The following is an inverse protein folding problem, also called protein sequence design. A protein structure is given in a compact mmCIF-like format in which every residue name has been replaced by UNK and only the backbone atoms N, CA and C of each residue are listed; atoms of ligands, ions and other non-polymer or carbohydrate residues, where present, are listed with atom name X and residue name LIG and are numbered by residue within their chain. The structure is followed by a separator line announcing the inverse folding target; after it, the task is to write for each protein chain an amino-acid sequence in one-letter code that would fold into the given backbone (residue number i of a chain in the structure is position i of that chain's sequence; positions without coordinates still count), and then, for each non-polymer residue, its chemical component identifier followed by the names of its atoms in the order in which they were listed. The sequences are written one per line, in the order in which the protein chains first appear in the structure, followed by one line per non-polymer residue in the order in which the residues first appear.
data_IF_018364818187
#
_entry.id   IF_018364818187
#
_cell.length_a   1.000
_cell.length_b   1.000
_cell.length_c   1.000
_cell.angle_alpha   90.00
_cell.angle_beta   90.00
_cell.angle_gamma   90.00
#
_symmetry.space_group_name_H-M   'P 1'
#
loop_
_entity.id
_entity.type
_entity.pdbx_description
1 polymer ?
#
# COMPACT_ATOMS: atom_id res chain seq x y z
N UNK A 1 -40.97 73.72 6.60
CA UNK A 1 -41.02 74.57 5.03
C UNK A 1 -39.68 74.83 4.23
N UNK A 2 -39.28 74.36 3.19
CA UNK A 2 -38.68 74.60 2.47
C UNK A 2 -37.68 74.92 2.61
N UNK A 3 -36.64 74.72 1.37
CA UNK A 3 -36.19 74.09 -0.29
C UNK A 3 -34.97 73.49 -0.65
N UNK A 4 -34.83 72.24 -1.18
CA UNK A 4 -33.88 72.87 -2.40
C UNK A 4 -32.21 73.14 -1.70
N UNK A 5 -30.73 72.49 -2.39
CA UNK A 5 -30.83 70.66 -3.04
C UNK A 5 -28.87 71.19 -3.23
N UNK A 6 -28.11 70.20 -2.92
CA UNK A 6 -26.91 69.79 -3.68
C UNK A 6 -26.65 68.63 -4.00
N UNK A 7 -26.69 68.12 -5.00
CA UNK A 7 -26.17 67.17 -5.60
C UNK A 7 -24.46 66.35 -5.05
N UNK A 8 -24.57 65.19 -4.60
CA UNK A 8 -23.70 64.69 -4.39
C UNK A 8 -23.68 63.52 -5.18
N UNK A 9 -22.78 62.44 -6.10
CA UNK A 9 -22.57 61.59 -7.00
C UNK A 9 -22.28 60.30 -5.98
N UNK A 10 -23.36 59.53 -5.75
CA UNK A 10 -22.45 58.45 -5.13
C UNK A 10 -21.45 57.38 -6.42
N UNK A 11 -20.82 57.83 -5.95
CA UNK A 11 -19.93 56.32 -6.97
C UNK A 11 -20.02 54.96 -6.20
N UNK A 12 -20.50 53.86 -7.15
CA UNK A 12 -21.19 52.66 -6.87
C UNK A 12 -19.97 52.08 -6.91
N UNK A 13 -19.43 51.58 -6.17
CA UNK A 13 -18.22 50.59 -5.30
C UNK A 13 -18.81 49.34 -5.53
N UNK A 14 -18.96 48.07 -6.25
CA UNK A 14 -19.37 47.18 -6.42
C UNK A 14 -18.67 46.43 -5.53
N UNK A 15 -19.18 45.68 -4.20
CA UNK A 15 -18.32 45.29 -3.25
C UNK A 15 -18.75 43.21 -3.83
N UNK A 16 -17.66 43.00 -4.57
CA UNK A 16 -17.63 41.45 -4.57
C UNK A 16 -17.08 40.84 -3.42
N UNK A 17 -18.71 40.69 -2.50
CA UNK A 17 -18.27 39.64 -1.62
C UNK A 17 -17.48 38.23 -2.04
N UNK A 18 -16.66 38.14 -1.76
CA UNK A 18 -15.74 36.76 -1.96
C UNK A 18 -16.09 35.87 -0.63
N UNK A 19 -16.97 34.80 -0.99
CA UNK A 19 -17.30 34.19 0.21
C UNK A 19 -16.00 33.08 0.09
N UNK A 20 -15.24 32.93 1.14
CA UNK A 20 -14.15 32.10 1.20
C UNK A 20 -14.81 30.74 1.53
N UNK A 21 -14.61 29.63 1.13
CA UNK A 21 -14.70 28.76 1.52
C UNK A 21 -14.34 27.73 2.63
N UNK A 22 -15.01 27.89 3.52
CA UNK A 22 -13.92 27.66 5.24
C UNK A 22 -13.53 26.27 4.80
N UNK A 23 -12.53 26.13 4.76
CA UNK A 23 -11.26 24.71 4.50
C UNK A 23 -11.39 24.43 6.01
N UNK A 24 -12.29 23.06 6.19
CA UNK A 24 -12.79 22.24 7.27
C UNK A 24 -11.48 21.33 7.78
N UNK A 25 -10.45 21.94 8.75
CA UNK A 25 -9.26 21.70 9.31
C UNK A 25 -9.82 21.06 10.50
N UNK A 26 -9.84 19.39 10.49
CA UNK A 26 -9.74 18.20 11.33
C UNK A 26 -8.12 17.83 11.39
N UNK A 27 -7.60 17.68 12.59
CA UNK A 27 -6.69 17.16 13.08
C UNK A 27 -7.12 16.21 14.21
N UNK A 28 -6.86 14.76 14.76
CA UNK A 28 -7.31 13.66 15.09
C UNK A 28 -5.88 12.96 15.52
N UNK A 29 -5.76 13.30 16.86
CA UNK A 29 -4.80 12.23 17.38
C UNK A 29 -5.13 10.81 18.09
N UNK A 30 -5.37 9.86 18.38
CA UNK A 30 -5.82 9.09 19.13
C UNK A 30 -4.86 7.64 19.52
N UNK A 31 -4.72 6.76 20.50
CA UNK A 31 -3.97 6.49 21.15
C UNK A 31 -4.66 5.16 21.53
N UNK A 32 -4.52 3.71 21.03
CA UNK A 32 -5.12 2.59 21.22
C UNK A 32 -4.18 1.61 22.52
N UNK A 33 -4.59 1.18 23.59
CA UNK A 33 -3.75 0.28 24.36
C UNK A 33 -4.65 -1.13 24.40
N UNK A 34 -3.72 -2.20 24.39
CA UNK A 34 -4.34 -3.16 24.77
C UNK A 34 -5.02 -4.15 25.79
N UNK A 35 -5.98 -4.31 26.31
CA UNK A 35 -5.99 -4.84 27.64
C UNK A 35 -5.90 -6.52 27.74
N UNK A 36 -6.41 -7.10 27.10
CA UNK A 36 -6.27 -8.80 26.87
C UNK A 36 -5.78 -9.31 25.77
N UNK A 37 -6.04 -8.23 24.50
CA UNK A 37 -5.59 -9.23 23.16
C UNK A 37 -3.74 -9.81 23.52
N UNK A 38 -3.90 -10.62 22.65
CA UNK A 38 -2.15 -11.17 22.30
C UNK A 38 -2.62 -11.11 20.68
N UNK A 39 -3.71 -11.42 19.92
CA UNK A 39 -3.77 -10.75 18.75
C UNK A 39 -4.65 -9.53 18.10
N UNK A 40 -3.89 -8.71 17.42
CA UNK A 40 -4.95 -7.51 16.98
C UNK A 40 -4.81 -7.59 15.27
N UNK A 41 -6.56 -7.69 15.32
CA UNK A 41 -6.36 -7.70 13.41
C UNK A 41 -6.47 -6.34 13.58
N UNK A 42 -5.87 -5.04 12.14
CA UNK A 42 -5.88 -3.65 12.16
C UNK A 42 -6.16 -3.70 10.68
N UNK A 43 -7.65 -3.06 10.17
CA UNK A 43 -7.85 -2.97 9.33
C UNK A 43 -7.46 -1.43 8.80
N UNK A 44 -6.84 -0.76 8.25
CA UNK A 44 -7.14 0.76 7.94
C UNK A 44 -7.47 0.66 5.99
N UNK A 45 -8.45 1.58 5.98
CA UNK A 45 -9.36 2.00 4.52
C UNK A 45 -9.18 3.17 4.56
N UNK A 46 -7.47 3.61 3.85
CA UNK A 46 -7.74 4.90 3.34
C UNK A 46 -7.94 5.28 2.22
N UNK A 47 -9.65 5.55 1.98
CA UNK A 47 -10.07 6.28 0.30
C UNK A 47 -9.21 6.81 -0.23
N UNK A 48 -8.59 7.83 0.25
CA UNK A 48 -7.79 9.11 -0.68
C UNK A 48 -6.47 9.80 0.15
N UNK A 49 -5.27 10.00 -0.47
CA UNK A 49 -4.96 11.24 0.43
C UNK A 49 -3.43 10.26 0.86
N UNK A 50 -2.45 10.48 1.53
CA UNK A 50 -1.80 9.91 1.79
C UNK A 50 -1.34 9.17 3.17
N UNK A 51 -1.30 7.77 2.92
CA UNK A 51 -0.81 6.83 4.61
C UNK A 51 0.24 6.80 4.25
N UNK A 52 0.94 6.83 5.78
CA UNK A 52 2.13 6.58 6.32
C UNK A 52 1.52 5.10 7.66
N UNK A 53 2.42 4.16 7.20
CA UNK A 53 2.19 3.39 8.52
C UNK A 53 3.65 3.08 8.88
N UNK A 54 4.22 3.13 10.23
CA UNK A 54 5.44 3.07 10.59
C UNK A 54 5.00 1.79 11.80
N UNK A 55 6.32 1.74 12.49
CA UNK A 55 6.36 0.89 13.67
C UNK A 55 7.23 1.54 14.77
N UNK A 56 6.96 1.15 16.00
CA UNK A 56 7.89 1.80 17.36
C UNK A 56 7.68 0.61 18.53
N UNK A 57 8.83 0.49 19.07
CA UNK A 57 9.40 -0.28 20.29
C UNK A 57 8.17 -0.03 21.52
N UNK A 58 8.03 1.40 21.87
CA UNK A 58 7.63 1.79 23.17
C UNK A 58 5.85 2.35 23.02
N UNK A 59 5.00 2.56 24.10
CA UNK A 59 4.01 3.38 24.11
C UNK A 59 2.76 2.37 23.68
N UNK A 60 1.99 3.24 23.25
CA UNK A 60 0.26 2.71 22.69
C UNK A 60 0.55 1.22 22.07
N UNK A 61 -0.20 0.11 22.18
CA UNK A 61 -0.15 -0.71 20.65
C UNK A 61 -0.82 0.25 19.64
N UNK A 62 -1.12 1.34 19.06
CA UNK A 62 -1.24 2.00 17.93
C UNK A 62 -1.53 3.41 18.56
N UNK A 63 -0.91 3.89 17.29
CA UNK A 63 -1.10 5.74 17.30
C UNK A 63 -1.48 6.48 15.92
N UNK A 64 -2.59 7.07 15.68
CA UNK A 64 -2.78 7.65 14.78
C UNK A 64 -2.80 9.45 14.93
N UNK A 65 -2.28 9.86 14.35
CA UNK A 65 -2.62 11.09 13.68
C UNK A 65 -2.84 11.23 12.07
N UNK A 66 -4.01 11.82 12.29
CA UNK A 66 -5.00 11.78 11.14
C UNK A 66 -5.16 13.52 11.15
N UNK A 67 -5.15 13.84 9.60
CA UNK A 67 -4.81 15.16 9.61
C UNK A 67 -5.38 15.62 8.23
N UNK A 68 -6.74 16.17 8.13
CA UNK A 68 -7.81 16.50 6.78
C UNK A 68 -8.29 17.70 6.84
N UNK A 69 -8.36 18.43 5.33
CA UNK A 69 -8.83 19.64 4.89
C UNK A 69 -10.08 19.77 4.01
N UNK A 70 -10.03 18.38 3.69
CA UNK A 70 -10.88 18.27 2.68
C UNK A 70 -12.36 18.37 3.49
N UNK A 71 -13.66 19.01 2.68
CA UNK A 71 -15.17 19.39 2.94
C UNK A 71 -15.69 17.72 3.12
N UNK A 72 -16.22 17.82 4.14
CA UNK A 72 -17.00 16.73 3.75
C UNK A 72 -16.49 14.71 3.93
N UNK A 73 -15.74 15.21 4.83
CA UNK A 73 -14.83 13.91 5.10
C UNK A 73 -15.07 13.78 6.28
N UNK A 74 -15.66 12.42 6.78
CA UNK A 74 -15.62 11.72 7.84
C UNK A 74 -14.60 10.36 8.37
N UNK A 75 -13.95 10.63 9.45
CA UNK A 75 -13.16 9.57 9.90
C UNK A 75 -13.92 8.40 10.76
N UNK A 76 -14.15 7.04 10.30
CA UNK A 76 -14.49 5.93 11.14
C UNK A 76 -13.37 5.42 12.00
N UNK A 77 -13.31 5.33 13.08
CA UNK A 77 -12.53 4.61 14.15
C UNK A 77 -13.44 3.98 15.08
N UNK A 78 -12.89 2.61 15.06
CA UNK A 78 -13.28 1.78 16.45
C UNK A 78 -12.09 0.66 17.24
N UNK A 79 -12.46 0.40 17.92
CA UNK A 79 -11.38 -0.68 18.50
C UNK A 79 -12.04 -1.07 20.03
N UNK A 80 -12.48 -2.96 19.27
CA UNK A 80 -13.16 -3.37 20.37
C UNK A 80 -12.06 -4.83 20.50
N UNK A 81 -12.17 -5.60 21.46
CA UNK A 81 -11.37 -6.15 22.31
C UNK A 81 -12.23 -7.67 22.58
N UNK A 82 -12.44 -9.10 22.32
CA UNK A 82 -13.14 -10.15 22.09
C UNK A 82 -12.36 -10.97 22.19
N UNK A 83 -12.53 -12.52 23.16
CA UNK A 83 -12.14 -13.43 22.96
C UNK A 83 -9.76 -13.47 22.81
N UNK A 84 -9.71 -11.95 23.55
CA UNK A 84 -8.08 -12.49 23.43
C UNK A 84 -7.93 -12.04 22.24
N UNK A 85 -8.52 -11.76 21.02
CA UNK A 85 -8.51 -10.55 20.30
C UNK A 85 -9.02 -9.66 20.41
N UNK A 86 -8.19 -8.44 19.71
CA UNK A 86 -8.24 -6.67 19.77
C UNK A 86 -8.45 -6.60 17.89
N UNK A 87 -9.79 -6.07 17.59
CA UNK A 87 -9.84 -5.34 16.16
C UNK A 87 -10.22 -3.97 16.28
N UNK A 88 -8.93 -3.33 15.74
CA UNK A 88 -8.82 -1.78 15.15
C UNK A 88 -9.02 -1.51 13.90
N UNK A 89 -10.53 -0.95 13.58
CA UNK A 89 -10.75 -0.35 12.26
C UNK A 89 -10.72 1.08 11.88
N UNK A 90 -9.84 1.77 11.30
CA UNK A 90 -9.29 3.08 10.61
C UNK A 90 -10.14 3.11 9.19
N UNK A 91 -11.13 3.41 9.16
CA UNK A 91 -11.45 4.23 7.66
C UNK A 91 -11.87 5.70 7.96
N UNK A 92 -12.34 6.07 6.59
CA UNK A 92 -12.48 7.04 6.08
C UNK A 92 -13.61 6.98 4.95
N UNK A 93 -14.61 8.52 4.71
CA UNK A 93 -15.67 8.49 3.65
C UNK A 93 -15.79 9.98 3.43
N UNK A 94 -15.73 10.51 2.40
CA UNK A 94 -16.01 11.79 1.80
C UNK A 94 -16.62 11.69 0.66
N UNK A 95 -17.47 12.64 -0.33
CA UNK A 95 -17.86 13.12 -1.32
C UNK A 95 -16.71 13.00 -2.38
N UNK A 96 -16.77 12.44 -3.13
CA UNK A 96 -15.62 12.99 -4.32
C UNK A 96 -16.61 13.12 -5.52
N UNK A 97 -16.56 14.09 -5.78
CA UNK A 97 -17.65 14.84 -7.42
C UNK A 97 -16.26 14.35 -8.17
N UNK A 98 -16.86 14.08 -9.47
CA UNK A 98 -16.63 14.33 -11.19
C UNK A 98 -16.45 13.13 -11.53
N UNK A 99 -16.59 13.67 -13.69
CA UNK A 99 -17.19 12.87 -14.36
C UNK A 99 -16.87 12.87 -15.36
N UNK A 100 -15.69 12.28 -15.91
CA UNK A 100 -14.79 11.91 -17.21
C UNK A 100 -14.26 10.61 -17.40
N UNK A 101 -13.72 10.36 -18.38
CA UNK A 101 -13.02 9.35 -19.05
C UNK A 101 -11.55 9.49 -19.02
N UNK A 102 -10.76 8.26 -18.44
CA UNK A 102 -9.59 8.65 -17.85
C UNK A 102 -8.63 7.17 -18.80
N UNK A 103 -7.54 7.68 -19.34
CA UNK A 103 -6.81 6.79 -19.52
C UNK A 103 -4.99 6.74 -19.00
N UNK A 104 -5.06 7.29 -18.16
CA UNK A 104 -3.84 7.46 -16.58
C UNK A 104 -4.10 7.85 -16.02
N UNK A 105 -2.96 7.07 -14.64
CA UNK A 105 -3.37 7.59 -13.18
C UNK A 105 -3.05 9.58 -13.18
N UNK A 106 -2.14 9.51 -14.28
CA UNK A 106 -1.97 11.55 -13.57
C UNK A 106 -3.45 12.25 -14.67
N UNK A 107 -3.83 11.54 -15.40
CA UNK A 107 -5.36 12.46 -16.08
C UNK A 107 -6.09 11.98 -15.26
N UNK A 108 -6.42 10.84 -13.94
CA UNK A 108 -7.36 10.51 -12.63
C UNK A 108 -6.95 11.18 -11.88
N UNK A 109 -5.55 11.75 -11.49
CA UNK A 109 -5.45 12.67 -10.56
C UNK A 109 -5.96 14.18 -11.25
N UNK A 110 -5.64 14.44 -12.36
CA UNK A 110 -5.80 15.97 -12.57
C UNK A 110 -7.53 16.43 -12.37
N UNK A 111 -8.39 15.17 -13.36
CA UNK A 111 -9.77 15.02 -13.85
C UNK A 111 -10.13 15.37 -12.35
N UNK A 112 -9.82 14.90 -11.31
CA UNK A 112 -10.32 14.82 -10.37
C UNK A 112 -10.18 16.09 -9.64
N UNK A 113 -9.46 16.94 -9.93
CA UNK A 113 -8.76 18.68 -9.60
C UNK A 113 -8.19 18.17 -8.49
N UNK A 114 -7.78 17.12 -8.72
CA UNK A 114 -6.50 16.16 -6.92
C UNK A 114 -5.09 16.21 -7.79
N UNK A 115 -4.72 18.53 -7.71
CA UNK A 115 -3.35 18.52 -7.62
C UNK A 115 -2.17 17.64 -6.94
N UNK A 116 -1.21 18.29 -6.89
CA UNK A 116 0.11 17.72 -6.11
C UNK A 116 -0.55 17.26 -4.50
N UNK A 117 -1.37 17.97 -4.32
CA UNK A 117 -2.10 18.85 -2.94
C UNK A 117 -3.16 17.66 -2.12
N UNK A 118 -3.62 16.66 -2.49
CA UNK A 118 -4.45 16.02 -2.07
C UNK A 118 -3.44 15.04 -0.76
N UNK A 119 -2.15 14.72 -1.06
CA UNK A 119 -1.51 14.42 0.24
C UNK A 119 -1.30 14.87 1.24
N UNK A 120 -1.84 16.19 1.22
CA UNK A 120 -1.68 17.79 2.03
C UNK A 120 -2.70 17.66 2.67
N UNK A 121 -3.74 17.69 2.10
CA UNK A 121 -5.01 17.45 2.40
C UNK A 121 -5.78 15.88 3.32
N UNK A 122 -5.57 15.66 2.85
CA UNK A 122 -5.93 14.13 3.59
C UNK A 122 -4.93 13.06 4.22
N UNK A 123 -3.80 13.26 5.22
CA UNK A 123 -2.69 13.08 5.64
C UNK A 123 -2.77 11.68 6.82
N UNK A 124 -2.96 10.27 7.01
CA UNK A 124 -2.84 9.28 7.63
C UNK A 124 -1.64 9.10 7.99
N UNK A 125 -1.04 9.32 10.02
CA UNK A 125 0.05 8.35 9.99
C UNK A 125 -0.60 6.99 11.47
N UNK A 126 -0.20 5.71 11.03
CA UNK A 126 -0.67 5.21 11.82
C UNK A 126 1.05 4.52 12.29
N UNK A 127 1.21 4.52 13.58
CA UNK A 127 2.00 4.11 14.47
C UNK A 127 1.65 3.00 15.17
N UNK A 128 2.37 1.43 14.92
CA UNK A 128 1.98 0.20 15.71
C UNK A 128 3.17 -0.64 16.63
N UNK A 129 3.25 -0.79 17.53
CA UNK A 129 3.66 -0.80 18.33
C UNK A 129 4.90 -2.43 17.91
N UNK A 130 5.90 -2.66 18.24
CA UNK A 130 6.90 -3.59 18.12
C UNK A 130 6.55 -4.45 19.75
N UNK A 131 5.80 -5.30 19.77
CA UNK A 131 6.12 -6.08 21.12
C UNK A 131 5.36 -7.59 20.62
N UNK A 132 6.74 -8.13 21.70
CA UNK A 132 6.84 -9.51 21.53
C UNK A 132 5.40 -10.44 22.24
N UNK A 133 4.50 -9.59 22.88
CA UNK A 133 3.69 -10.39 23.07
C UNK A 133 2.07 -10.28 22.04
N UNK A 134 2.11 -9.02 21.63
CA UNK A 134 1.01 -9.00 19.86
C UNK A 134 1.61 -9.33 19.11
N UNK A 135 0.50 -10.12 18.35
CA UNK A 135 0.52 -11.06 16.91
C UNK A 135 -0.61 -9.78 16.32
N UNK A 136 0.12 -9.53 15.28
CA UNK A 136 -0.78 -8.24 14.20
C UNK A 136 -1.31 -9.60 12.83
N UNK A 137 -2.53 -9.20 12.48
CA UNK A 137 -3.08 -9.32 11.26
C UNK A 137 -3.62 -8.06 10.60
N UNK A 138 -3.06 -7.22 9.34
CA UNK A 138 -2.93 -6.32 9.06
C UNK A 138 -3.59 -6.27 7.45
N UNK A 139 -4.55 -5.55 7.39
CA UNK A 139 -5.38 -5.13 6.42
C UNK A 139 -5.71 -3.90 5.80
N UNK A 140 -4.43 -3.41 4.82
CA UNK A 140 -4.16 -2.30 4.26
C UNK A 140 -4.89 -1.86 2.56
N UNK A 141 -5.43 -0.74 2.94
CA UNK A 141 -6.66 -0.57 1.82
C UNK A 141 -5.96 0.84 1.50
N UNK A 142 -5.29 1.02 0.29
CA UNK A 142 -4.98 2.68 0.27
C UNK A 142 -5.83 2.66 -1.84
N UNK A 143 -6.94 3.57 -1.79
CA UNK A 143 -7.58 3.88 -2.70
C UNK A 143 -7.39 4.79 -3.95
N UNK A 144 -6.55 5.96 -3.59
CA UNK A 144 -6.45 6.82 -4.49
C UNK A 144 -5.06 8.10 -3.87
N UNK A 145 -3.86 7.75 -4.37
CA UNK A 145 -3.10 8.34 -3.68
C UNK A 145 -1.54 8.11 -3.51
N UNK A 146 -1.02 8.54 -2.33
CA UNK A 146 0.32 7.84 -2.13
C UNK A 146 0.31 6.72 -0.78
N UNK A 147 1.38 5.59 -0.78
CA UNK A 147 1.24 5.07 0.57
C UNK A 147 3.23 4.65 0.93
N UNK A 148 3.07 4.78 2.33
CA UNK A 148 4.46 4.57 2.87
C UNK A 148 4.51 3.69 3.84
N UNK A 149 4.63 2.56 3.81
CA UNK A 149 4.66 1.52 4.61
C UNK A 149 6.00 0.85 5.19
N UNK A 150 6.34 1.13 6.50
CA UNK A 150 7.46 -0.01 7.34
C UNK A 150 7.33 -0.83 8.29
N UNK A 151 7.02 -1.63 7.48
CA UNK A 151 6.43 -3.20 8.82
C UNK A 151 7.58 -3.74 9.52
N UNK A 152 8.73 -3.11 9.47
CA UNK A 152 9.92 -3.76 9.97
C UNK A 152 9.97 -4.11 11.56
N UNK A 153 10.59 -5.09 11.62
CA UNK A 153 9.99 -6.02 13.12
C UNK A 153 9.21 -6.30 13.49
N UNK A 154 7.34 -5.87 12.75
CA UNK A 154 6.39 -6.26 13.76
C UNK A 154 6.27 -8.00 13.62
N UNK A 155 5.39 -8.47 14.80
CA UNK A 155 4.96 -9.90 14.42
C UNK A 155 3.87 -9.91 13.47
N UNK A 156 4.17 -10.30 12.38
CA UNK A 156 2.48 -10.95 11.84
C UNK A 156 2.72 -11.92 11.16
N UNK A 157 0.87 -12.28 10.90
CA UNK A 157 0.66 -13.77 11.01
C UNK A 157 0.22 -13.63 9.64
N UNK A 158 -0.56 -12.23 8.72
CA UNK A 158 -0.90 -12.09 7.40
C UNK A 158 -1.19 -10.70 7.49
N UNK A 159 -0.69 -10.41 6.08
CA UNK A 159 -0.38 -9.05 5.43
C UNK A 159 -1.23 -9.02 4.02
N UNK A 160 -2.20 -7.75 3.89
CA UNK A 160 -3.01 -7.65 2.99
C UNK A 160 -3.04 -6.26 2.63
N UNK A 161 -2.13 -6.07 1.19
CA UNK A 161 -1.63 -4.17 0.92
C UNK A 161 -2.31 -4.32 -0.33
N UNK A 162 -3.91 -3.48 -0.58
CA UNK A 162 -4.74 -3.57 -1.52
C UNK A 162 -4.16 -1.63 -2.30
N UNK A 163 -3.76 -1.42 -3.10
CA UNK A 163 -3.27 -0.34 -3.69
C UNK A 163 -4.03 -0.26 -4.86
N UNK A 164 -5.15 0.86 -5.05
CA UNK A 164 -6.13 0.82 -5.92
C UNK A 164 -5.60 1.72 -7.12
N UNK A 165 -5.56 2.97 -7.21
CA UNK A 165 -4.78 4.11 -7.92
C UNK A 165 -3.80 4.99 -6.90
N UNK A 166 -2.93 4.41 -7.49
CA UNK A 166 -1.74 4.49 -5.59
C UNK A 166 -0.08 4.68 -6.51
N UNK A 167 0.60 4.67 -5.80
CA UNK A 167 2.08 5.22 -5.60
C UNK A 167 2.45 4.55 -4.66
N UNK A 168 3.07 3.38 -4.39
CA UNK A 168 3.04 2.66 -2.98
C UNK A 168 4.17 2.21 -2.48
N UNK A 169 4.78 2.08 -1.58
CA UNK A 169 6.09 1.30 -1.12
C UNK A 169 5.90 0.71 0.42
N UNK A 170 5.95 -1.10 0.40
CA UNK A 170 6.07 -1.50 1.09
C UNK A 170 7.63 -1.78 1.50
N UNK A 171 7.84 -1.81 2.54
CA UNK A 171 9.10 -2.12 3.19
C UNK A 171 9.21 -2.94 4.41
N UNK A 172 9.91 -4.11 4.61
CA UNK A 172 10.10 -4.86 5.35
C UNK A 172 11.63 -4.46 6.04
N UNK A 173 11.84 -3.56 6.45
CA UNK A 173 13.26 -3.43 6.70
C UNK A 173 14.68 -4.28 7.81
N UNK A 174 13.33 -4.89 8.81
CA UNK A 174 13.65 -5.76 9.40
C UNK A 174 13.17 -7.20 9.99
N UNK A 175 13.11 -8.03 9.95
CA UNK A 175 13.24 -9.69 9.70
C UNK A 175 11.66 -9.31 10.53
N UNK A 176 10.70 -10.19 10.44
CA UNK A 176 9.74 -10.65 11.14
C UNK A 176 9.44 -11.47 11.66
N UNK A 177 9.87 -11.84 13.12
CA UNK A 177 10.39 -12.94 13.84
C UNK A 177 8.96 -14.29 14.44
N UNK A 178 8.31 -13.91 13.53
CA UNK A 178 7.15 -15.09 13.78
C UNK A 178 7.29 -15.74 11.95
N UNK A 179 6.55 -17.04 11.79
CA UNK A 179 6.14 -17.08 10.66
C UNK A 179 4.83 -15.90 10.15
N UNK A 180 5.07 -15.80 8.68
CA UNK A 180 3.59 -15.27 8.26
C UNK A 180 3.09 -16.29 6.86
N UNK A 181 1.81 -16.41 6.98
CA UNK A 181 0.73 -17.36 6.44
C UNK A 181 0.59 -17.00 5.33
N UNK A 182 0.45 -15.78 5.22
CA UNK A 182 -0.13 -14.90 3.84
C UNK A 182 0.47 -13.43 3.58
N UNK A 183 1.25 -12.78 2.73
CA UNK A 183 1.09 -11.70 1.85
C UNK A 183 0.34 -11.82 1.20
N UNK A 184 -0.11 -11.00 0.77
CA UNK A 184 -0.92 -10.40 -0.28
C UNK A 184 -0.86 -8.79 -0.68
N UNK A 185 -0.50 -8.82 -1.68
CA UNK A 185 -0.72 -7.11 -2.60
C UNK A 185 -1.50 -7.31 -4.02
N UNK A 186 -2.66 -6.42 -3.90
CA UNK A 186 -3.37 -5.92 -4.97
C UNK A 186 -3.13 -4.64 -5.75
N UNK A 187 -2.04 -4.79 -7.04
CA UNK A 187 -2.15 -3.15 -7.48
C UNK A 187 -2.86 -3.18 -8.68
N UNK A 188 -3.60 -2.01 -8.73
CA UNK A 188 -5.06 -1.49 -9.86
C UNK A 188 -3.99 -0.97 -10.83
N UNK A 189 -3.60 0.20 -10.32
CA UNK A 189 -3.46 1.38 -11.02
C UNK A 189 -2.15 1.83 -10.74
N UNK A 190 -1.21 2.24 -10.85
CA UNK A 190 0.14 3.66 -10.35
C UNK A 190 0.99 2.18 -10.21
N UNK A 191 1.72 2.72 -9.62
CA UNK A 191 3.60 2.05 -9.11
C UNK A 191 3.23 1.52 -7.69
N UNK A 192 3.42 0.00 -7.50
CA UNK A 192 3.87 -0.42 -6.11
C UNK A 192 5.46 -1.24 -6.40
N UNK A 193 5.77 -0.77 -4.99
CA UNK A 193 7.95 -0.64 -4.69
C UNK A 193 7.57 -1.62 -3.75
N UNK A 194 7.67 -2.93 -3.71
CA UNK A 194 8.21 -3.77 -2.15
C UNK A 194 9.65 -4.13 -2.23
N UNK A 195 9.74 -3.76 -1.24
CA UNK A 195 11.85 -3.69 -0.89
C UNK A 195 11.47 -4.09 0.80
N UNK A 196 12.62 -5.00 0.37
CA UNK A 196 13.48 -6.67 1.19
C UNK A 196 11.85 -7.26 1.62
N UNK A 197 11.11 -7.62 0.52
CA UNK A 197 10.02 -8.74 1.29
C UNK A 197 10.19 -10.22 1.68
N UNK A 198 11.50 -10.35 1.80
CA UNK A 198 12.02 -11.66 1.66
C UNK A 198 12.24 -11.66 3.64
N UNK A 199 12.15 -10.67 4.54
CA UNK A 199 12.24 -10.22 5.37
C UNK A 199 10.88 -10.70 6.15
N UNK A 200 9.70 -10.72 5.70
CA UNK A 200 8.50 -10.82 5.95
C UNK A 200 8.12 -11.91 6.23
N UNK A 201 9.15 -13.31 6.30
CA UNK A 201 8.79 -14.71 6.43
C UNK A 201 7.73 -15.18 6.43
N UNK A 202 7.56 -15.18 4.85
CA UNK A 202 6.20 -15.35 4.18
C UNK A 202 6.04 -17.58 3.76
N UNK A 203 4.91 -17.44 4.17
CA UNK A 203 5.40 -18.97 3.01
C UNK A 203 4.27 -18.68 2.15
N UNK A 204 3.34 -17.82 2.01
CA UNK A 204 2.34 -17.73 0.57
C UNK A 204 2.84 -16.16 0.46
N UNK A 205 2.92 -15.82 -0.86
CA UNK A 205 3.13 -14.13 -1.42
C UNK A 205 1.78 -14.06 -2.61
N UNK A 206 1.03 -13.83 -2.55
CA UNK A 206 -0.21 -13.39 -3.53
C UNK A 206 -0.11 -11.93 -4.18
N UNK A 207 0.25 -12.16 -5.59
CA UNK A 207 0.63 -11.11 -6.29
C UNK A 207 -0.56 -10.66 -7.10
N UNK A 208 -1.31 -9.54 -7.20
CA UNK A 208 -2.05 -9.12 -8.56
C UNK A 208 -1.87 -7.65 -9.16
N UNK A 209 -1.51 -8.32 -10.28
CA UNK A 209 -0.67 -6.56 -10.96
C UNK A 209 -1.98 -5.85 -12.37
N UNK A 210 -2.95 -5.76 -11.68
CA UNK A 210 -3.79 -4.61 -13.36
C UNK A 210 -3.17 -4.11 -14.27
N UNK A 211 -3.23 -2.73 -14.48
CA UNK A 211 -2.96 -1.91 -15.35
C UNK A 211 -1.17 -1.37 -14.93
N UNK A 212 -1.14 -0.98 -13.72
CA UNK A 212 0.46 -0.54 -13.33
C UNK A 212 1.24 -1.42 -12.98
N UNK A 213 2.01 -1.00 -12.56
CA UNK A 213 3.52 -1.38 -12.44
C UNK A 213 3.75 -1.92 -10.70
N UNK A 214 4.75 -3.39 -11.00
CA UNK A 214 5.13 -3.73 -9.32
C UNK A 214 6.52 -4.06 -9.83
N UNK A 215 7.19 -3.88 -8.60
CA UNK A 215 8.20 -4.04 -8.14
C UNK A 215 8.91 -5.07 -7.22
N UNK A 216 9.07 -6.16 -7.14
CA UNK A 216 9.44 -6.55 -5.76
C UNK A 216 10.87 -7.29 -5.53
N UNK A 217 11.14 -6.35 -4.50
CA UNK A 217 12.61 -7.05 -4.04
C UNK A 217 12.20 -8.14 -3.43
N UNK A 218 12.65 -9.37 -3.64
CA UNK A 218 12.69 -11.01 -2.88
C UNK A 218 14.17 -10.71 -1.53
N UNK A 219 14.92 -10.25 -2.31
CA UNK A 219 15.89 -10.28 -1.08
C UNK A 219 15.34 -10.30 0.73
N UNK A 220 16.33 -10.79 0.95
CA UNK A 220 15.69 -10.97 2.92
C UNK A 220 16.51 -12.42 3.12
N UNK A 221 16.17 -12.57 4.51
CA UNK A 221 16.69 -13.66 5.46
C UNK A 221 15.45 -14.82 5.37
N UNK A 222 15.75 -15.30 4.42
CA UNK A 222 14.38 -16.91 4.30
C UNK A 222 15.29 -17.81 5.65
N UNK A 223 14.29 -17.88 6.05
CA UNK A 223 14.35 -18.87 6.90
C UNK A 223 13.72 -20.51 6.75
N UNK A 224 12.79 -20.54 5.41
CA UNK A 224 12.27 -21.89 5.21
C UNK A 224 11.88 -21.17 3.50
N UNK A 225 11.42 -22.51 3.29
CA UNK A 225 10.80 -22.34 1.84
C UNK A 225 9.35 -21.06 1.33
N UNK A 226 9.28 -20.81 0.42
CA UNK A 226 8.35 -19.94 -0.18
C UNK A 226 7.88 -20.22 -1.03
N UNK A 227 6.59 -19.50 -1.29
CA UNK A 227 6.13 -19.63 -2.53
C UNK A 227 5.17 -18.33 -3.23
N UNK A 228 5.18 -18.26 -4.39
CA UNK A 228 4.79 -16.95 -4.59
C UNK A 228 4.03 -17.10 -5.76
N UNK A 229 2.72 -16.15 -6.14
CA UNK A 229 1.79 -16.82 -7.13
C UNK A 229 1.48 -15.24 -7.35
N UNK A 230 1.73 -14.96 -8.51
CA UNK A 230 1.50 -13.98 -9.35
C UNK A 230 0.62 -13.78 -10.98
N UNK A 231 -0.72 -13.08 -10.52
CA UNK A 231 -1.25 -12.84 -11.68
C UNK A 231 -1.27 -11.19 -12.42
N UNK A 232 -0.75 -11.58 -13.78
CA UNK A 232 -0.18 -9.98 -14.54
C UNK A 232 -1.48 -9.90 -15.11
N UNK A 233 -2.05 -8.88 -15.20
CA UNK A 233 -3.18 -8.55 -16.66
C UNK A 233 -2.50 -7.90 -17.58
N UNK A 234 -2.45 -6.16 -17.38
CA UNK A 234 -1.99 -5.86 -18.54
C UNK A 234 -0.39 -4.95 -18.38
N UNK A 235 -0.56 -4.96 -16.86
CA UNK A 235 0.47 -4.11 -16.36
C UNK A 235 2.07 -4.77 -16.14
N UNK A 236 2.89 -4.39 -15.60
CA UNK A 236 4.26 -4.69 -15.80
C UNK A 236 4.73 -5.32 -14.55
N UNK A 237 5.62 -6.63 -14.11
CA UNK A 237 6.00 -7.16 -13.13
C UNK A 237 7.34 -7.94 -12.98
N UNK A 238 7.91 -6.79 -12.02
CA UNK A 238 9.86 -6.91 -12.01
C UNK A 238 9.78 -7.85 -10.79
N UNK A 239 10.56 -8.38 -10.57
CA UNK A 239 10.75 -9.49 -9.25
C UNK A 239 12.36 -9.29 -8.95
N UNK A 240 13.47 -9.12 -8.04
CA UNK A 240 14.86 -9.33 -7.72
C UNK A 240 14.59 -10.20 -6.73
N UNK A 241 15.47 -11.35 -7.05
CA UNK A 241 15.20 -12.69 -6.33
C UNK A 241 16.91 -12.46 -6.23
N UNK A 242 17.15 -13.53 -4.70
CA UNK A 242 18.71 -13.74 -4.50
C UNK A 242 19.08 -14.70 -4.73
N UNK A 243 20.24 -15.22 -5.48
CA UNK A 243 21.37 -16.02 -5.79
C UNK A 243 21.15 -17.50 -4.90
N UNK A 244 21.30 -16.86 -3.19
CA UNK A 244 21.13 -18.14 -2.23
C UNK A 244 20.09 -18.56 -1.63
N UNK A 245 18.84 -18.76 -2.35
CA UNK A 245 18.00 -19.87 -2.78
C UNK A 245 17.41 -20.34 -4.17
N UNK A 246 17.41 -21.50 -3.92
CA UNK A 246 17.17 -22.30 -5.02
C UNK A 246 15.53 -22.05 -5.80
N UNK A 247 15.77 -21.55 -6.81
CA UNK A 247 14.60 -20.75 -7.39
C UNK A 247 13.90 -21.61 -8.49
N UNK A 248 12.67 -21.78 -8.93
CA UNK A 248 12.19 -22.64 -9.46
C UNK A 248 10.67 -21.59 -10.00
N UNK A 249 10.32 -21.56 -11.27
CA UNK A 249 9.59 -20.71 -11.89
C UNK A 249 8.56 -21.57 -12.95
N UNK A 250 7.47 -21.78 -12.42
CA UNK A 250 6.05 -22.17 -13.81
C UNK A 250 5.35 -21.02 -14.28
N UNK A 251 5.54 -20.85 -15.62
CA UNK A 251 5.32 -19.45 -15.79
C UNK A 251 3.71 -20.15 -16.98
N UNK A 252 2.39 -19.32 -16.94
CA UNK A 252 1.37 -19.63 -18.00
C UNK A 252 1.25 -18.45 -18.25
N UNK A 253 1.89 -18.05 -20.06
CA UNK A 253 1.99 -16.86 -20.50
C UNK A 253 0.77 -16.86 -21.86
N UNK A 254 -0.02 -15.93 -21.79
CA UNK A 254 -0.37 -15.72 -23.32
C UNK A 254 0.61 -15.35 -24.27
N UNK A 255 -0.23 -15.44 -25.79
CA UNK A 255 0.86 -15.40 -26.96
C UNK A 255 1.02 -13.65 -27.03
N UNK A 256 0.33 -12.69 -25.92
CA UNK A 256 0.56 -11.38 -26.13
C UNK A 256 1.50 -11.07 -25.03
N UNK A 257 1.82 -11.50 -23.83
CA UNK A 257 3.00 -11.40 -23.20
C UNK A 257 4.25 -11.59 -23.36
N UNK A 258 4.76 -10.99 -22.44
CA UNK A 258 6.43 -10.67 -22.32
C UNK A 258 7.44 -10.95 -21.55
N UNK A 259 8.18 -12.69 -21.58
CA UNK A 259 8.80 -12.79 -20.16
C UNK A 259 10.32 -12.83 -20.23
N UNK A 260 11.00 -12.35 -19.37
CA UNK A 260 11.93 -12.15 -19.28
C UNK A 260 12.28 -12.75 -17.63
N UNK A 261 13.21 -14.04 -17.61
CA UNK A 261 13.86 -14.62 -16.40
C UNK A 261 15.22 -14.73 -16.76
N UNK A 262 15.90 -13.65 -16.35
CA UNK A 262 17.32 -13.26 -16.31
C UNK A 262 18.04 -14.76 -15.40
N UNK A 263 18.92 -15.17 -15.71
CA UNK A 263 20.06 -16.18 -14.47
C UNK A 263 19.22 -17.22 -14.68
N UNK A 264 18.28 -17.94 -15.02
CA UNK A 264 17.41 -18.99 -14.82
C UNK A 264 17.38 -19.69 -16.07
N UNK A 265 17.59 -21.02 -15.74
CA UNK A 265 18.12 -22.25 -17.12
C UNK A 265 16.54 -22.76 -17.06
N UNK A 266 15.82 -22.58 -18.40
CA UNK A 266 15.00 -23.44 -18.82
C UNK A 266 14.79 -24.83 -19.22
N UNK A 267 13.61 -25.56 -18.14
CA UNK A 267 13.78 -26.67 -18.57
C UNK A 267 12.86 -27.58 -19.30
N UNK A 268 11.37 -26.55 -19.77
CA UNK A 268 10.71 -26.83 -20.29
C UNK A 268 10.38 -25.66 -20.57
N UNK A 269 9.20 -25.63 -21.54
CA UNK A 269 8.16 -25.00 -22.43
C UNK A 269 7.80 -24.06 -21.01
N UNK A 270 7.38 -24.22 -19.66
CA UNK A 270 6.55 -23.32 -19.31
C UNK A 270 7.74 -23.32 -17.80
N UNK A 271 8.95 -24.13 -17.67
CA UNK A 271 9.15 -24.32 -16.11
C UNK A 271 10.83 -24.02 -16.33
N UNK A 272 10.88 -23.00 -15.45
CA UNK A 272 12.65 -22.80 -15.12
C UNK A 272 13.42 -22.95 -13.73
N UNK A 273 14.69 -22.89 -14.01
CA UNK A 273 14.95 -22.73 -12.42
C UNK A 273 16.67 -22.44 -12.45
N UNK A 274 16.60 -22.03 -11.40
CA UNK A 274 18.37 -21.48 -10.65
C UNK A 274 19.76 -22.47 -11.51
N UNK A 275 20.44 -22.21 -11.94
CA UNK A 275 21.43 -23.32 -12.26
C UNK A 275 22.16 -24.34 -11.35
N UNK A 276 22.17 -24.25 -10.23
CA UNK A 276 22.73 -24.87 -8.96
C UNK A 276 21.11 -25.50 -7.94
N UNK A 277 20.16 -25.36 -8.46
CA UNK A 277 19.13 -25.90 -7.86
C UNK A 277 19.06 -27.31 -7.15
N UNK A 278 19.01 -27.27 -5.62
CA UNK A 278 19.44 -28.36 -4.35
C UNK A 278 20.53 -27.89 -4.07
N UNK A 279 20.85 -26.89 -4.16
CA UNK A 279 22.24 -26.46 -3.52
C UNK A 279 21.86 -25.89 -2.30
N UNK A 280 21.36 -25.21 -2.07
CA UNK A 280 20.74 -23.95 -1.26
C UNK A 280 19.33 -25.07 0.13
N UNK A 281 19.36 -24.48 1.64
CA UNK A 281 18.89 -24.61 2.25
C UNK A 281 17.25 -24.61 2.00
N UNK A 282 16.75 -23.39 1.24
CA UNK A 282 15.26 -22.99 1.06
C UNK A 282 15.34 -22.96 -0.65
N UNK A 283 14.08 -23.20 -0.67
CA UNK A 283 13.07 -22.42 -1.94
C UNK A 283 12.38 -21.74 -1.82
N UNK A 284 12.42 -20.84 -2.94
CA UNK A 284 11.75 -20.07 -3.48
C UNK A 284 10.82 -20.74 -4.82
N UNK A 285 9.53 -20.62 -4.60
CA UNK A 285 8.82 -20.97 -5.85
C UNK A 285 7.87 -19.97 -6.40
N UNK A 286 7.72 -20.18 -7.76
CA UNK A 286 6.55 -19.25 -8.27
C UNK A 286 5.92 -19.93 -9.26
N UNK A 287 4.43 -19.51 -9.35
CA UNK A 287 3.58 -19.52 -10.34
C UNK A 287 2.71 -18.36 -11.07
N UNK A 288 2.70 -18.22 -12.36
CA UNK A 288 3.06 -16.59 -12.90
C UNK A 288 1.88 -16.98 -13.78
N UNK A 289 1.02 -16.57 -13.74
CA UNK A 289 0.26 -15.79 -14.88
C UNK A 289 0.07 -14.60 -15.34
N UNK A 290 0.15 -14.71 -16.63
CA UNK A 290 0.70 -13.78 -17.32
C UNK A 290 -0.35 -13.53 -18.05
N UNK A 291 -1.82 -12.29 -18.65
CA UNK A 291 -2.10 -11.83 -19.41
C UNK A 291 -1.37 -11.23 -20.58
N UNK A 292 -2.11 -10.00 -20.63
CA UNK A 292 -1.35 -9.08 -21.93
C UNK A 292 -0.24 -8.23 -21.41
N UNK A 293 0.45 -8.81 -20.13
CA UNK A 293 1.34 -7.71 -19.72
C UNK A 293 2.80 -7.97 -19.78
N UNK A 294 3.84 -7.72 -18.86
CA UNK A 294 5.41 -8.26 -18.79
C UNK A 294 5.65 -8.77 -17.10
N UNK A 295 6.44 -9.98 -17.72
CA UNK A 295 7.33 -10.39 -16.44
C UNK A 295 8.31 -10.54 -16.38
N UNK A 296 9.38 -9.13 -15.52
CA UNK A 296 10.97 -9.08 -16.11
C UNK A 296 11.31 -10.15 -14.08
N UNK A 297 12.12 -11.01 -14.18
CA UNK A 297 12.97 -11.32 -12.82
C UNK A 297 14.26 -11.57 -13.27
N UNK A 298 15.18 -11.04 -12.49
CA UNK A 298 16.71 -10.76 -11.97
C UNK A 298 17.05 -11.52 -11.10
N UNK A 299 18.22 -12.55 -10.80
CA UNK A 299 18.93 -13.38 -10.05
C UNK A 299 20.05 -12.05 -9.48
N UNK A 300 20.12 -11.95 -8.37
CA UNK A 300 21.24 -10.70 -8.03
C UNK A 300 21.99 -11.46 -6.84
N UNK A 301 22.73 -10.79 -6.63
CA UNK A 301 23.95 -11.40 -5.48
C UNK A 301 22.93 -10.97 -4.23
N UNK A 302 23.08 -11.76 -2.93
CA UNK A 302 22.29 -11.06 -1.87
C UNK A 302 22.89 -9.92 -1.56
N UNK A 303 22.14 -8.97 -1.38
CA UNK A 303 22.77 -7.57 -0.70
C UNK A 303 23.33 -7.82 0.45
N UNK A 304 24.36 -6.77 1.09
CA UNK A 304 24.39 -6.66 2.66
C UNK A 304 23.57 -5.59 3.09
#
# INVERSE_FOLDING_TARGET
MKNLALLAVFCGSLSVVTFAQEETKQDLQRDFYVKTASTVNVLIDCPLGELRVNTKQQGPMAVLDLKNSLTNFDYKISYREEGGVGDLNVGGSGEISHSHDIESFSDFKKLLGLGNSISDDNRWVVTLKESGDLLYNLDLNMGLGDADVDLGALKMSQLGFNCGLSDATLSITQPNPVHMELMKVDNGMGSFEGKTLGNANFKELKVSVGMGSATLDLRGEYTRDAHVKADVGMGSFKMIVPKNLDIAVTVNSSPFSSINLMGLVQESKTRYRSPNFGSNDYQLTFDISVGMGSVDLEIVEPGE
#
